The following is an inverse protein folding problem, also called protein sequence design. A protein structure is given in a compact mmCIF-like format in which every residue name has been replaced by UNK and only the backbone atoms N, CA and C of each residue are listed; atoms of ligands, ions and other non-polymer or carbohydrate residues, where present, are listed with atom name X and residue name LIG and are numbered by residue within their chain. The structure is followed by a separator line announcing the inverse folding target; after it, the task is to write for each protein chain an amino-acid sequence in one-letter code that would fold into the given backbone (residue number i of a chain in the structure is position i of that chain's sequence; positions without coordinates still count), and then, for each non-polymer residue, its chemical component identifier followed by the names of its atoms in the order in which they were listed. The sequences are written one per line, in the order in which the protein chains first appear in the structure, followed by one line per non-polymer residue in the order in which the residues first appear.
data_IF_396280759120
#
_entry.id   IF_396280759120
#
_cell.length_a   1.000
_cell.length_b   1.000
_cell.length_c   1.000
_cell.angle_alpha   90.00
_cell.angle_beta   90.00
_cell.angle_gamma   90.00
#
_symmetry.space_group_name_H-M   'P 1'
#
loop_
_entity.id
_entity.type
_entity.pdbx_description
1 polymer ?
#
# COMPACT_ATOMS: atom_id res chain seq x y z
N UNK A 1 -26.51 3.66 1.64
CA UNK A 1 -26.05 2.40 1.08
C UNK A 1 -25.23 1.69 2.64
N UNK A 2 -25.84 0.67 3.20
CA UNK A 2 -25.27 0.12 4.43
C UNK A 2 -24.26 -0.46 3.91
N UNK A 3 -22.82 -0.42 3.73
CA UNK A 3 -21.73 -1.08 3.45
C UNK A 3 -21.51 -2.16 5.00
N UNK A 4 -21.34 -3.64 4.84
CA UNK A 4 -20.84 -4.08 5.69
C UNK A 4 -19.81 -3.93 6.22
N UNK A 5 -19.00 -3.83 7.04
CA UNK A 5 -17.99 -3.37 8.45
C UNK A 5 -16.68 -4.51 7.63
N UNK A 6 -17.27 -5.78 7.28
CA UNK A 6 -16.35 -6.79 6.54
C UNK A 6 -15.81 -6.58 5.26
N UNK A 7 -16.87 -6.24 4.49
CA UNK A 7 -16.66 -6.41 2.59
C UNK A 7 -15.56 -4.99 2.68
N UNK A 8 -15.93 -3.77 3.48
CA UNK A 8 -15.07 -2.99 3.20
C UNK A 8 -13.46 -3.31 3.88
N UNK A 9 -13.51 -4.17 4.82
CA UNK A 9 -11.65 -4.23 5.65
C UNK A 9 -11.35 -5.26 4.41
N UNK A 10 -12.19 -6.37 3.82
CA UNK A 10 -12.03 -6.95 2.22
C UNK A 10 -10.91 -5.81 1.23
N UNK A 11 -12.21 -4.65 1.06
CA UNK A 11 -11.75 -4.07 -0.31
C UNK A 11 -10.35 -3.37 0.38
N UNK A 12 -10.05 -2.77 1.66
CA UNK A 12 -8.63 -2.02 1.69
C UNK A 12 -8.31 -3.21 1.81
N UNK A 13 -7.63 -4.46 2.49
CA UNK A 13 -6.95 -5.36 2.42
C UNK A 13 -6.85 -5.92 0.97
N UNK A 14 -7.37 -5.98 0.17
CA UNK A 14 -7.33 -6.22 -1.29
C UNK A 14 -6.86 -5.47 -2.06
N UNK A 15 -6.89 -3.82 -1.80
CA UNK A 15 -6.19 -3.01 -2.70
C UNK A 15 -4.72 -3.17 -2.40
N UNK A 16 -4.49 -3.05 -1.16
CA UNK A 16 -2.88 -2.73 -0.38
C UNK A 16 -1.96 -4.02 -0.91
N UNK A 17 -2.82 -5.65 -0.88
CA UNK A 17 -2.26 -6.44 -1.06
C UNK A 17 -1.93 -6.56 -3.05
N UNK A 18 -2.70 -6.72 -3.42
CA UNK A 18 -2.75 -5.93 -5.31
C UNK A 18 -1.74 -5.40 -5.14
N UNK A 19 -1.80 -3.94 -4.40
CA UNK A 19 -0.66 -3.19 -4.98
C UNK A 19 0.93 -3.43 -4.83
N UNK A 20 0.89 -3.92 -3.97
CA UNK A 20 2.00 -4.82 -3.21
C UNK A 20 2.18 -5.55 -4.26
N UNK A 21 1.67 -6.62 -4.66
CA UNK A 21 1.77 -7.31 -5.30
C UNK A 21 2.79 -7.04 -6.99
N UNK A 22 2.16 -6.21 -7.28
CA UNK A 22 2.19 -5.20 -8.68
C UNK A 22 3.59 -4.83 -8.29
N UNK A 23 3.59 -4.16 -7.13
CA UNK A 23 5.15 -3.32 -7.78
C UNK A 23 6.24 -4.57 -6.71
N UNK A 24 5.72 -5.43 -6.41
CA UNK A 24 7.02 -6.80 -6.64
C UNK A 24 7.08 -7.18 -7.79
N UNK A 25 6.21 -7.55 -8.47
CA UNK A 25 6.10 -8.06 -9.83
C UNK A 25 6.56 -7.29 -10.63
N UNK A 26 6.64 -5.83 -10.43
CA UNK A 26 7.45 -4.93 -11.42
C UNK A 26 9.32 -5.03 -11.18
N UNK A 27 9.39 -4.90 -9.94
CA UNK A 27 10.69 -5.45 -9.74
C UNK A 27 11.42 -6.60 -10.17
N UNK A 28 10.36 -7.95 -10.04
CA UNK A 28 10.44 -9.32 -10.37
C UNK A 28 10.40 -8.76 -12.17
N UNK A 29 10.06 -8.51 -12.47
CA UNK A 29 10.26 -8.29 -14.09
C UNK A 29 11.62 -7.38 -14.42
N UNK A 30 11.93 -6.06 -13.89
CA UNK A 30 13.23 -5.70 -14.62
C UNK A 30 14.27 -6.29 -14.11
N UNK A 31 14.41 -7.15 -13.05
CA UNK A 31 15.76 -8.17 -12.83
C UNK A 31 15.52 -8.94 -13.65
N UNK A 32 14.44 -9.70 -14.63
CA UNK A 32 14.35 -11.04 -14.85
C UNK A 32 15.08 -10.50 -16.43
N UNK A 33 14.42 -9.30 -16.71
CA UNK A 33 14.74 -8.23 -18.22
C UNK A 33 15.93 -8.14 -18.41
N UNK A 34 17.31 -8.45 -17.44
CA UNK A 34 18.20 -7.61 -16.93
C UNK A 34 18.84 -6.37 -16.68
N UNK A 35 18.02 -5.43 -16.43
CA UNK A 35 17.78 -4.48 -15.87
C UNK A 35 18.50 -3.73 -14.51
N UNK A 36 17.89 -4.37 -13.83
CA UNK A 36 18.90 -4.48 -12.57
C UNK A 36 19.55 -5.64 -11.93
N UNK A 37 20.92 -5.17 -11.22
CA UNK A 37 21.75 -6.21 -10.72
C UNK A 37 21.13 -6.38 -9.20
N UNK A 38 21.80 -7.69 -8.86
CA UNK A 38 21.71 -8.28 -7.50
C UNK A 38 21.39 -7.30 -6.35
N UNK A 39 22.24 -6.29 -6.56
CA UNK A 39 22.34 -5.23 -5.56
C UNK A 39 21.48 -4.24 -5.61
N UNK A 40 20.19 -3.66 -6.82
CA UNK A 40 19.82 -3.01 -7.12
C UNK A 40 18.24 -3.75 -6.69
N UNK A 41 18.03 -4.90 -6.90
CA UNK A 41 16.84 -5.45 -6.82
C UNK A 41 16.64 -5.46 -5.30
N UNK A 42 18.08 -5.99 -4.52
CA UNK A 42 17.38 -6.11 -2.92
C UNK A 42 17.58 -4.56 -1.99
N UNK A 43 18.06 -3.51 -3.13
CA UNK A 43 17.62 -2.48 -2.48
C UNK A 43 16.20 -1.84 -2.96
N UNK A 44 15.65 -2.15 -4.09
CA UNK A 44 14.21 -2.23 -4.53
C UNK A 44 13.25 -3.38 -3.82
N UNK A 45 13.60 -4.36 -3.14
CA UNK A 45 12.90 -5.04 -1.92
C UNK A 45 12.51 -4.09 -0.48
N UNK A 46 14.17 -4.10 -0.27
CA UNK A 46 13.81 -3.28 1.11
C UNK A 46 13.06 -1.89 0.84
N UNK A 47 12.74 -0.85 -0.02
CA UNK A 47 12.29 -0.13 -0.01
C UNK A 47 11.10 0.02 -0.58
N UNK A 48 10.40 -1.11 -1.30
CA UNK A 48 8.80 -1.82 -1.16
C UNK A 48 8.37 -2.30 0.40
N UNK A 49 9.24 -2.95 0.79
CA UNK A 49 9.21 -3.63 2.12
C UNK A 49 9.29 -2.57 3.04
N UNK A 50 9.63 -1.30 3.11
CA UNK A 50 9.74 -0.58 4.23
C UNK A 50 8.40 0.52 3.70
N UNK A 51 7.90 0.67 2.65
CA UNK A 51 7.17 1.55 2.22
C UNK A 51 5.75 0.90 2.29
N UNK A 52 5.45 -0.20 2.43
CA UNK A 52 4.31 -1.13 2.52
C UNK A 52 4.08 -1.65 3.98
N UNK A 53 5.29 -2.22 4.47
CA UNK A 53 5.17 -2.99 5.83
C UNK A 53 4.66 -2.60 6.99
N UNK A 54 4.67 -1.63 7.17
CA UNK A 54 4.16 -0.73 8.76
C UNK A 54 2.12 -0.84 8.24
N UNK A 55 2.03 -0.57 7.01
CA UNK A 55 0.32 -0.51 6.55
C UNK A 55 -0.01 -1.84 6.43
N UNK A 56 0.90 -2.48 5.66
CA UNK A 56 0.42 -3.96 5.51
C UNK A 56 0.06 -4.90 7.00
N UNK A 57 0.89 -4.58 7.82
CA UNK A 57 0.92 -4.86 9.66
C UNK A 57 -0.22 -4.75 10.53
N UNK A 58 -0.09 -3.79 10.14
CA UNK A 58 -1.96 -2.83 11.00
C UNK A 58 -3.01 -3.87 10.08
N UNK A 59 -3.05 -3.36 9.19
CA UNK A 59 -4.29 -4.28 7.68
C UNK A 59 -4.66 -5.73 8.33
N UNK A 60 -3.07 -6.13 7.94
CA UNK A 60 -3.78 -7.76 8.16
C UNK A 60 -3.75 -8.04 10.26
N UNK A 61 -2.89 -6.85 11.19
CA UNK A 61 -3.62 -7.28 12.32
C UNK A 61 -4.82 -7.32 12.81
N UNK A 62 -5.50 -5.78 12.45
CA UNK A 62 -6.56 -5.57 12.49
C UNK A 62 -7.63 -6.50 11.35
N UNK A 63 -7.95 -6.94 9.88
CA UNK A 63 -8.22 -7.47 9.63
C UNK A 63 -8.79 -9.26 10.48
N UNK A 64 -7.35 -9.59 10.91
CA UNK A 64 -7.88 -11.03 12.06
C UNK A 64 -7.82 -10.57 13.40
N UNK A 65 -7.89 -9.81 13.71
CA UNK A 65 -8.74 -9.40 14.86
C UNK A 65 -9.64 -9.10 15.06
N UNK A 66 -10.30 -10.18 14.58
CA UNK A 66 -11.74 -10.43 15.23
C UNK A 66 -12.61 -10.23 16.68
N UNK A 67 -12.95 -9.00 16.73
CA UNK A 67 -14.31 -8.61 17.91
C UNK A 67 -15.28 -8.68 17.32
N UNK A 68 -16.48 -9.94 17.41
CA UNK A 68 -17.71 -9.93 17.33
C UNK A 68 -18.42 -8.72 17.63
N UNK A 69 -18.43 -7.41 17.02
CA UNK A 69 -19.86 -6.71 16.91
C UNK A 69 -20.03 -6.43 16.14
N UNK A 70 -21.51 -7.23 15.76
CA UNK A 70 -22.46 -6.97 14.76
C UNK A 70 -23.08 -6.15 14.26
N UNK A 71 -22.96 -5.04 15.22
CA UNK A 71 -23.68 -3.80 15.26
C UNK A 71 -23.12 -2.19 15.31
N UNK A 72 -22.10 -2.53 15.00
CA UNK A 72 -21.32 -1.21 15.10
C UNK A 72 -22.13 -0.28 14.02
N UNK A 73 -22.33 1.50 14.11
CA UNK A 73 -23.15 2.06 12.68
C UNK A 73 -21.90 2.46 12.39
N UNK A 74 -21.52 1.71 11.03
CA UNK A 74 -20.08 1.88 9.95
C UNK A 74 -20.74 2.96 9.17
N UNK A 75 -19.00 3.68 9.96
CA UNK A 75 -19.12 5.21 9.38
C UNK A 75 -18.45 5.26 8.00
N UNK A 76 -19.63 5.53 7.13
CA UNK A 76 -19.24 5.29 5.77
C UNK A 76 -18.10 6.21 4.86
N UNK A 77 -18.45 7.09 5.52
CA UNK A 77 -17.40 8.71 5.17
C UNK A 77 -16.11 8.01 5.24
N UNK A 78 -15.60 7.74 6.89
CA UNK A 78 -14.18 7.07 7.30
C UNK A 78 -13.72 6.11 6.08
N UNK A 79 -14.54 5.36 5.67
CA UNK A 79 -14.49 3.88 4.86
C UNK A 79 -14.59 4.57 3.61
N UNK A 80 -14.63 5.21 2.48
CA UNK A 80 -14.27 5.90 1.36
C UNK A 80 -13.09 7.15 1.54
N UNK A 81 -12.58 7.75 2.97
CA UNK A 81 -11.40 8.95 3.02
C UNK A 81 -10.63 7.68 2.88
N UNK A 82 -10.84 6.49 3.81
CA UNK A 82 -9.89 5.88 3.70
C UNK A 82 -9.30 5.10 2.33
N UNK A 83 -10.42 4.29 1.80
CA UNK A 83 -10.28 3.84 0.54
C UNK A 83 -9.62 5.06 -0.80
N UNK A 84 -9.95 5.94 -0.31
CA UNK A 84 -9.27 7.06 -1.04
C UNK A 84 -7.52 7.47 -0.88
N UNK A 85 -7.93 7.71 -0.09
CA UNK A 85 -6.18 7.54 0.60
C UNK A 85 -5.41 6.50 0.21
N UNK A 86 -5.80 5.38 0.46
CA UNK A 86 -5.09 3.94 -0.08
C UNK A 86 -5.20 3.73 -1.49
N UNK A 87 -6.17 3.97 -2.24
CA UNK A 87 -5.90 3.72 -4.18
C UNK A 87 -4.92 5.08 -4.39
N UNK A 88 -4.94 6.49 -3.56
CA UNK A 88 -4.18 7.65 -4.18
C UNK A 88 -2.36 7.19 -4.24
N UNK A 89 -2.36 6.64 -2.56
CA UNK A 89 -0.98 6.16 -2.08
C UNK A 89 -0.56 5.33 -3.22
N UNK A 90 -0.89 4.17 -3.08
CA UNK A 90 -0.17 3.13 -4.01
C UNK A 90 -0.53 3.17 -5.56
N UNK A 91 -1.41 3.83 -6.13
CA UNK A 91 -1.54 4.58 -7.31
C UNK A 91 0.03 5.53 -7.68
N UNK A 92 0.03 6.42 -6.85
CA UNK A 92 1.66 7.19 -6.76
C UNK A 92 2.75 6.26 -6.84
N UNK A 93 3.06 5.34 -5.64
CA UNK A 93 3.97 4.24 -5.86
C UNK A 93 3.92 3.25 -6.93
N UNK A 94 2.93 3.12 -7.50
CA UNK A 94 3.00 2.36 -8.41
C UNK A 94 3.25 3.01 -9.98
N UNK A 95 3.05 4.36 -9.99
CA UNK A 95 2.98 4.89 -11.60
C UNK A 95 4.65 5.46 -11.55
N UNK A 96 5.36 5.74 -10.15
CA UNK A 96 7.22 5.64 -10.30
C UNK A 96 7.63 4.21 -10.74
N UNK A 97 7.27 3.08 -9.97
CA UNK A 97 7.83 1.90 -10.97
C UNK A 97 6.90 1.45 -11.88
N UNK A 98 6.11 1.73 -12.50
CA UNK A 98 5.77 1.07 -13.83
C UNK A 98 6.67 2.03 -14.86
N UNK A 99 6.91 3.43 -14.38
CA UNK A 99 7.65 4.24 -15.62
C UNK A 99 8.71 3.48 -15.83
N UNK A 100 9.19 3.03 -14.75
CA UNK A 100 10.61 2.17 -14.56
C UNK A 100 10.62 1.12 -15.65
N UNK A 101 9.56 0.03 -15.50
CA UNK A 101 8.66 -0.54 -16.46
C UNK A 101 8.98 -0.97 -17.46
N UNK A 102 8.52 0.49 -17.92
CA UNK A 102 8.35 1.21 -19.52
C UNK A 102 9.88 1.62 -19.84
N UNK A 103 10.88 1.49 -19.29
CA UNK A 103 12.22 2.29 -19.36
C UNK A 103 12.35 3.32 -19.67
N UNK A 104 11.83 4.01 -18.99
CA UNK A 104 11.79 5.56 -18.74
C UNK A 104 12.95 6.02 -17.11
N UNK A 105 13.28 6.27 -17.04
CA UNK A 105 14.09 7.12 -15.96
C UNK A 105 15.37 6.17 -15.72
N UNK A 106 15.91 6.75 -14.51
CA UNK A 106 17.02 5.90 -13.46
C UNK A 106 16.36 4.94 -12.53
N UNK A 107 16.55 3.64 -12.07
CA UNK A 107 16.19 3.51 -10.93
C UNK A 107 16.30 3.57 -9.56
N UNK A 108 17.93 4.25 -9.29
CA UNK A 108 18.18 4.87 -8.54
C UNK A 108 17.54 6.02 -8.16
N UNK A 109 17.18 6.92 -8.70
CA UNK A 109 16.10 8.63 -8.95
C UNK A 109 15.00 8.04 -8.29
N UNK A 110 14.32 6.76 -9.04
CA UNK A 110 13.43 6.40 -8.66
C UNK A 110 12.70 5.65 -7.28
N UNK A 111 13.84 5.24 -7.41
CA UNK A 111 13.69 4.66 -5.56
C UNK A 111 14.30 5.35 -4.39
N UNK A 112 14.95 6.78 -4.73
CA UNK A 112 15.26 7.74 -4.04
C UNK A 112 13.59 8.55 -3.54
N UNK A 113 13.00 8.91 -5.01
CA UNK A 113 11.94 9.25 -5.29
C UNK A 113 10.64 8.66 -4.02
N UNK A 114 10.74 7.35 -4.19
CA UNK A 114 9.69 6.71 -3.52
C UNK A 114 9.79 6.66 -1.99
N UNK A 115 11.26 6.74 -1.86
CA UNK A 115 11.60 6.49 -0.40
C UNK A 115 11.40 7.62 0.27
N UNK A 116 11.67 8.91 -0.63
CA UNK A 116 11.59 10.44 0.10
C UNK A 116 9.81 10.65 -0.21
N UNK A 117 9.13 10.29 -1.09
CA UNK A 117 7.29 10.39 -0.74
C UNK A 117 7.02 9.85 0.61
N UNK A 118 7.44 8.32 0.66
CA UNK A 118 7.28 7.65 1.60
C UNK A 118 7.44 8.18 2.78
N UNK A 119 8.43 8.86 3.24
CA UNK A 119 8.76 9.60 4.54
C UNK A 119 7.92 10.31 4.62
N UNK A 120 7.63 11.89 3.56
CA UNK A 120 6.85 12.84 3.51
C UNK A 120 5.44 12.51 3.64
N UNK A 121 5.16 11.10 3.55
CA UNK A 121 3.72 11.48 3.13
C UNK A 121 2.85 10.28 3.96
N UNK A 122 4.10 9.78 5.16
CA UNK A 122 3.34 8.14 5.72
C UNK A 122 2.35 8.32 7.01
N UNK A 123 2.73 9.75 7.33
CA UNK A 123 1.72 10.46 8.39
C UNK A 123 0.67 10.76 8.03
N UNK A 124 0.04 10.81 6.47
CA UNK A 124 -1.00 10.87 6.33
C UNK A 124 -1.81 9.02 6.22
N UNK A 125 -1.36 8.39 5.51
CA UNK A 125 -1.58 6.91 5.12
C UNK A 125 -1.87 6.59 6.27
N UNK A 126 -0.99 6.61 7.08
CA UNK A 126 -0.95 5.34 8.17
C UNK A 126 -2.02 6.58 9.53
N UNK A 127 -2.27 7.41 9.71
CA UNK A 127 -3.36 8.33 10.38
C UNK A 127 -4.83 8.05 9.93
N UNK A 128 -5.04 8.10 8.69
CA UNK A 128 -6.17 7.49 7.86
C UNK A 128 -6.36 5.91 8.53
N UNK A 129 -5.39 5.20 7.94
CA UNK A 129 -5.62 3.50 7.82
C UNK A 129 -5.64 3.75 9.52
N UNK A 130 -5.31 4.09 10.23
CA UNK A 130 -4.85 3.63 11.82
C UNK A 130 -6.41 4.31 12.05
N UNK A 131 -7.08 5.53 11.83
CA UNK A 131 -8.35 5.74 12.40
C UNK A 131 -9.38 4.96 11.62
N UNK A 132 -9.35 4.50 10.63
CA UNK A 132 -10.68 3.73 10.11
C UNK A 132 -10.36 2.37 10.69
N UNK A 133 -9.42 1.36 11.21
CA UNK A 133 -9.36 0.32 11.73
C UNK A 133 -9.71 0.37 13.31
N UNK A 134 -9.19 1.45 13.74
CA UNK A 134 -9.44 1.46 15.12
C UNK A 134 -10.99 1.93 15.68
N UNK A 135 -11.12 2.87 14.51
CA UNK A 135 -12.69 3.37 14.86
C UNK A 135 -13.84 2.28 14.82
N UNK A 136 -13.68 1.54 13.95
CA UNK A 136 -14.22 -0.01 13.21
C UNK A 136 -13.33 -0.90 13.43
N UNK A 137 -13.05 -1.36 15.19
CA UNK A 137 -12.53 -2.61 15.20
C UNK A 137 -13.31 -2.88 16.74
#
# INVERSE_FOLDING_TARGET
MVLNQNKSRNIITITWLFFFTINLVILLYLYLDNWLYYKDILIGLKTISTTYGGYLGIIIAFHFSKKIKEDSQYNVSSFYISLFCSVIWNIVITLFLFRLALGKGYFEHTIELISDIAAMFSWLVGGVIGYFFAKNS
#
